data_IF_875859668945
#
_entry.id   IF_875859668945
#
_cell.length_a   1.000
_cell.length_b   1.000
_cell.length_c   1.000
_cell.angle_alpha   90.00
_cell.angle_beta   90.00
_cell.angle_gamma   90.00
#
_symmetry.space_group_name_H-M   'P 1'
#
loop_
_entity.id
_entity.type
_entity.pdbx_description
1 polymer ?
#
# COMPACT_ATOMS: atom_id res chain seq x y z
N UNK A 1 -5.97 -1.56 -9.33
CA UNK A 1 -6.35 -2.44 -8.34
C UNK A 1 -7.77 -1.38 -8.48
N UNK A 2 -7.62 -1.09 -9.47
CA UNK A 2 -9.44 -0.41 -9.24
C UNK A 2 -10.16 -1.39 -9.45
N UNK A 3 -11.49 -1.62 -8.40
CA UNK A 3 -12.41 -3.07 -8.69
C UNK A 3 -13.63 -2.61 -9.40
N UNK A 4 -14.37 -2.59 -9.81
CA UNK A 4 -15.98 -2.60 -10.15
C UNK A 4 -17.15 -3.14 -9.57
N UNK A 5 -18.19 -3.11 -9.27
CA UNK A 5 -19.00 -4.00 -8.93
C UNK A 5 -19.06 -5.76 -9.36
N UNK A 6 -18.74 -5.54 -10.71
CA UNK A 6 -18.58 -6.82 -11.63
C UNK A 6 -16.94 -7.65 -11.44
N UNK A 7 -16.19 -7.09 -10.79
CA UNK A 7 -15.10 -7.65 -10.45
C UNK A 7 -15.19 -9.17 -10.04
N UNK A 8 -14.54 -10.28 -11.03
CA UNK A 8 -14.58 -11.62 -10.05
C UNK A 8 -12.67 -11.87 -10.08
N UNK A 9 -12.59 -11.44 -9.43
CA UNK A 9 -11.08 -11.79 -9.10
C UNK A 9 -10.82 -13.26 -8.41
N UNK A 10 -9.40 -13.53 -8.53
CA UNK A 10 -9.67 -15.26 -8.03
C UNK A 10 -8.95 -15.04 -6.36
N UNK A 11 -8.84 -13.64 -6.11
CA UNK A 11 -8.97 -12.97 -4.34
C UNK A 11 -10.01 -13.60 -3.65
N UNK A 12 -9.62 -14.72 -3.44
CA UNK A 12 -11.31 -15.08 -2.07
C UNK A 12 -11.41 -14.11 -0.54
N UNK A 13 -10.32 -13.09 -0.32
CA UNK A 13 -10.46 -12.42 0.86
C UNK A 13 -11.07 -11.07 0.48
N UNK A 14 -11.42 -10.86 -0.80
CA UNK A 14 -12.36 -9.95 -1.12
C UNK A 14 -13.79 -10.18 -0.33
N UNK A 15 -14.63 -9.28 0.25
CA UNK A 15 -15.88 -9.32 0.98
C UNK A 15 -16.87 -8.19 -0.26
N UNK A 16 -17.08 -8.65 -0.84
CA UNK A 16 -18.15 -8.19 -1.94
C UNK A 16 -18.97 -7.10 -1.76
N UNK A 17 -19.89 -7.42 -0.27
CA UNK A 17 -20.96 -7.12 0.46
C UNK A 17 -20.32 -5.33 0.84
N UNK A 18 -18.79 -5.29 1.29
CA UNK A 18 -17.96 -4.38 1.73
C UNK A 18 -17.70 -3.54 0.43
N UNK A 19 -17.11 -3.84 -1.05
CA UNK A 19 -16.58 -3.58 -1.96
C UNK A 19 -17.49 -1.77 -2.17
N UNK A 20 -18.47 -1.38 -1.71
CA UNK A 20 -19.18 -0.27 -1.80
C UNK A 20 -18.45 0.70 -1.21
N UNK A 21 -17.91 0.00 -0.18
CA UNK A 21 -17.14 1.20 1.50
C UNK A 21 -15.91 1.51 0.44
N UNK A 22 -15.09 0.97 -0.03
CA UNK A 22 -14.08 1.54 -1.06
C UNK A 22 -14.17 2.69 -1.22
N UNK A 23 -13.19 3.36 -1.54
CA UNK A 23 -12.77 5.05 -2.34
C UNK A 23 -11.83 5.04 -2.51
N UNK A 24 -11.64 6.47 -3.65
CA UNK A 24 -10.73 7.12 -3.72
C UNK A 24 -10.00 8.28 -3.33
N UNK A 25 -8.44 8.36 -3.04
CA UNK A 25 -8.30 9.40 -2.48
C UNK A 25 -7.92 10.47 -3.69
N UNK A 26 -7.33 10.27 -4.61
CA UNK A 26 -6.85 10.56 -5.90
C UNK A 26 -7.72 9.67 -6.90
N UNK A 27 -8.81 10.39 -7.80
CA UNK A 27 -8.95 9.87 -9.28
C UNK A 27 -8.22 9.28 -10.40
N UNK A 28 -8.33 7.94 -10.98
CA UNK A 28 -7.78 8.64 -12.35
C UNK A 28 -8.52 8.93 -13.77
N UNK A 29 -7.51 10.08 -14.03
CA UNK A 29 -8.36 10.89 -14.93
C UNK A 29 -8.85 10.35 -16.27
N UNK A 30 -8.73 8.92 -16.66
CA UNK A 30 -8.61 8.09 -17.81
C UNK A 30 -8.13 6.35 -18.16
N UNK A 31 -7.50 5.96 -18.63
CA UNK A 31 -6.83 4.97 -18.78
C UNK A 31 -5.40 5.29 -18.29
N UNK A 32 -4.55 4.44 -17.90
CA UNK A 32 -3.14 4.68 -17.02
C UNK A 32 -2.28 5.00 -18.37
N UNK A 33 -2.44 4.59 -19.36
CA UNK A 33 -1.62 3.90 -20.45
C UNK A 33 -1.99 5.54 -20.85
N UNK A 34 -2.80 6.25 -20.65
CA UNK A 34 -3.18 7.38 -21.95
C UNK A 34 -2.56 8.92 -20.90
N UNK A 35 -2.60 8.27 -19.49
CA UNK A 35 -2.40 9.07 -18.52
C UNK A 35 -0.71 9.52 -18.38
N UNK A 36 -0.14 8.44 -18.46
CA UNK A 36 1.11 8.25 -18.50
C UNK A 36 1.89 8.70 -19.99
N UNK A 37 1.48 8.58 -21.14
CA UNK A 37 1.83 9.17 -22.00
C UNK A 37 1.71 10.78 -22.21
N UNK A 38 0.47 11.28 -21.55
CA UNK A 38 0.43 12.49 -21.86
C UNK A 38 1.17 13.15 -20.50
N UNK A 39 1.70 12.61 -19.35
CA UNK A 39 2.78 13.38 -18.76
C UNK A 39 3.70 12.97 -19.31
N UNK A 40 4.34 11.95 -19.98
CA UNK A 40 5.47 12.12 -20.69
C UNK A 40 5.57 12.95 -21.92
N UNK A 41 4.63 12.92 -22.26
CA UNK A 41 4.19 14.05 -23.66
C UNK A 41 4.91 15.94 -22.66
N UNK A 42 4.84 16.06 -21.71
CA UNK A 42 5.43 17.16 -21.22
C UNK A 42 7.13 17.25 -21.10
N UNK A 43 7.77 16.32 -20.85
CA UNK A 43 8.75 15.94 -20.96
C UNK A 43 9.62 16.24 -21.93
N UNK A 44 10.97 16.69 -22.14
CA UNK A 44 11.81 17.10 -22.96
C UNK A 44 12.72 15.83 -22.46
N UNK A 45 12.79 14.93 -23.53
CA UNK A 45 13.78 13.93 -23.12
C UNK A 45 14.75 13.38 -24.25
N UNK A 46 15.94 13.90 -23.55
CA UNK A 46 17.38 14.25 -24.54
C UNK A 46 17.10 12.15 -25.13
N UNK A 47 16.59 11.42 -24.91
CA UNK A 47 16.43 10.40 -25.82
C UNK A 47 15.43 9.84 -25.67
N UNK A 48 15.01 8.72 -26.41
CA UNK A 48 13.86 7.76 -26.22
C UNK A 48 13.25 6.71 -25.50
N UNK A 49 12.17 6.85 -24.49
CA UNK A 49 12.28 5.71 -23.70
C UNK A 49 12.47 4.13 -24.19
N UNK A 50 13.06 3.64 -23.62
CA UNK A 50 13.69 2.18 -23.55
C UNK A 50 11.87 1.35 -24.05
N UNK A 51 12.12 0.12 -24.71
CA UNK A 51 10.46 -0.53 -24.65
C UNK A 51 10.50 -1.36 -23.14
N UNK A 52 11.93 -1.54 -22.32
CA UNK A 52 11.70 -1.99 -21.10
C UNK A 52 11.64 -1.46 -19.90
N UNK A 53 11.07 0.26 -20.08
CA UNK A 53 11.15 1.19 -19.19
C UNK A 53 9.89 0.85 -18.26
N UNK A 54 10.49 1.18 -16.77
CA UNK A 54 9.22 1.09 -15.97
C UNK A 54 8.22 1.92 -16.09
N UNK A 55 7.16 2.38 -16.54
CA UNK A 55 6.24 3.70 -16.94
C UNK A 55 5.32 4.18 -15.64
N UNK A 56 5.50 2.89 -14.84
CA UNK A 56 4.48 2.90 -13.28
C UNK A 56 5.15 2.63 -12.37
N UNK A 57 4.82 3.15 -11.34
CA UNK A 57 5.20 2.55 -9.91
C UNK A 57 4.14 2.28 -8.84
N UNK A 58 3.99 1.41 -7.99
CA UNK A 58 2.74 1.08 -7.47
C UNK A 58 3.05 1.00 -6.02
N UNK A 59 2.46 1.78 -5.18
CA UNK A 59 2.75 1.24 -3.39
C UNK A 59 1.29 0.45 -2.94
N UNK A 60 1.89 -0.38 -1.89
CA UNK A 60 0.50 -0.63 -1.07
C UNK A 60 0.87 -0.18 0.23
N UNK A 61 -0.06 0.79 0.79
CA UNK A 61 0.47 1.57 2.04
C UNK A 61 -0.58 1.11 3.14
N UNK A 62 -0.02 0.37 3.75
CA UNK A 62 -1.25 -0.03 5.02
C UNK A 62 -0.60 -0.53 6.60
N UNK A 63 -1.28 -1.08 7.50
CA UNK A 63 -0.55 -1.37 8.48
C UNK A 63 -0.83 -2.95 8.53
N UNK A 64 -0.78 -3.56 10.13
CA UNK A 64 -1.92 -4.37 10.37
C UNK A 64 -3.09 -3.86 11.29
N UNK A 65 -3.70 -5.44 11.19
CA UNK A 65 -5.04 -4.88 11.66
C UNK A 65 -5.49 -4.44 13.26
N UNK A 66 -4.69 -5.30 14.27
CA UNK A 66 -4.29 -4.02 15.01
C UNK A 66 -4.41 -3.00 15.09
N UNK A 67 -3.76 -2.24 14.47
CA UNK A 67 -3.75 -0.60 14.06
C UNK A 67 -5.08 0.04 14.04
N UNK A 68 -5.35 -0.25 12.79
CA UNK A 68 -6.78 0.00 12.57
C UNK A 68 -8.35 -0.13 13.08
N UNK A 69 -8.03 -1.15 14.12
CA UNK A 69 -9.30 -1.92 14.98
C UNK A 69 -9.49 -0.97 16.30
N UNK A 70 -9.64 0.16 16.11
CA UNK A 70 -10.36 1.22 17.03
C UNK A 70 -9.98 2.51 16.56
N UNK A 71 -9.85 2.50 15.25
CA UNK A 71 -9.83 3.56 14.82
C UNK A 71 -11.53 4.21 13.85
N UNK A 72 -12.20 4.80 14.02
CA UNK A 72 -13.21 5.41 13.17
C UNK A 72 -12.84 5.54 11.76
N UNK A 73 -13.86 5.54 11.31
CA UNK A 73 -14.02 5.35 9.16
C UNK A 73 -13.17 6.92 9.14
N UNK A 74 -13.63 7.95 9.82
CA UNK A 74 -12.47 9.20 9.40
C UNK A 74 -11.75 9.17 9.81
N UNK A 75 -10.82 8.68 11.03
CA UNK A 75 -9.46 8.82 11.35
C UNK A 75 -8.51 7.51 10.15
N UNK A 76 -9.81 6.70 9.90
CA UNK A 76 -8.40 5.61 8.67
C UNK A 76 -8.39 6.30 7.77
N UNK A 77 -9.55 6.91 7.51
CA UNK A 77 -9.21 8.11 6.10
C UNK A 77 -8.28 8.84 6.23
N UNK A 78 -8.43 10.13 7.12
CA UNK A 78 -7.35 11.21 7.48
C UNK A 78 -6.12 10.61 7.36
N UNK A 79 -5.43 8.87 8.01
CA UNK A 79 -4.70 8.45 7.71
C UNK A 79 -4.31 8.10 6.31
N UNK A 80 -4.79 7.58 5.40
CA UNK A 80 -4.77 7.58 4.13
C UNK A 80 -4.61 8.29 3.05
N UNK A 81 -5.31 10.07 3.68
CA UNK A 81 -5.09 11.14 2.93
C UNK A 81 -3.53 11.50 3.75
N UNK A 82 -3.47 11.84 4.77
CA UNK A 82 -2.32 11.85 5.02
C UNK A 82 -1.06 11.47 4.51
N UNK A 83 -0.90 9.92 4.10
CA UNK A 83 -0.05 9.00 3.23
C UNK A 83 -0.12 9.56 2.18
N UNK A 84 -1.22 9.82 1.20
CA UNK A 84 -1.09 10.16 -0.08
C UNK A 84 -0.62 11.17 -0.40
N UNK A 85 -1.23 12.24 0.60
CA UNK A 85 -0.13 13.91 0.64
C UNK A 85 1.26 13.90 0.48
N UNK A 86 1.48 12.67 1.78
CA UNK A 86 3.22 13.12 1.67
C UNK A 86 3.97 11.93 0.35
N UNK A 87 3.54 11.34 -0.15
CA UNK A 87 3.70 10.90 -1.56
C UNK A 87 3.86 11.90 -2.95
N UNK A 88 2.61 12.52 -2.68
CA UNK A 88 2.39 13.59 -3.87
C UNK A 88 3.08 14.61 -3.39
N UNK A 89 4.12 15.33 -2.34
CA UNK A 89 4.47 16.31 -2.34
C UNK A 89 5.71 15.36 -2.18
N UNK A 90 6.38 14.37 -2.19
CA UNK A 90 7.91 13.92 -2.05
C UNK A 90 7.45 13.80 -4.15
N UNK A 91 7.05 12.98 -4.56
CA UNK A 91 7.03 12.73 -5.58
C UNK A 91 6.86 13.68 -7.16
N UNK A 92 5.35 14.54 -6.79
CA UNK A 92 5.20 15.53 -7.55
C UNK A 92 3.44 15.20 -7.95
N UNK A 93 2.52 15.96 -7.02
CA UNK A 93 1.06 15.83 -7.97
C UNK A 93 0.72 15.59 -9.30
N UNK A 94 1.31 15.85 -10.12
CA UNK A 94 1.28 15.91 -11.63
C UNK A 94 2.04 14.83 -11.90
N UNK A 95 2.51 13.94 -11.06
CA UNK A 95 2.70 12.27 -11.38
C UNK A 95 1.94 11.47 -10.70
N UNK A 96 1.11 11.49 -10.05
CA UNK A 96 0.37 10.46 -9.45
C UNK A 96 -0.68 10.61 -10.62
N UNK A 97 -1.40 8.77 -10.46
CA UNK A 97 -1.99 8.14 -11.91
C UNK A 97 -3.58 7.70 -10.49
N UNK A 98 -2.94 6.95 -9.83
CA UNK A 98 -4.71 7.03 -8.55
C UNK A 98 -4.18 6.92 -7.21
N UNK A 99 -4.58 6.95 -6.30
CA UNK A 99 -4.63 6.55 -4.87
C UNK A 99 -6.11 6.34 -4.36
N UNK A 100 -6.41 4.59 -4.43
CA UNK A 100 -7.43 3.77 -3.93
C UNK A 100 -7.80 3.44 -2.64
N UNK A 101 -8.36 3.04 -2.15
CA UNK A 101 -8.26 3.00 -0.15
C UNK A 101 -9.01 1.46 -0.62
N UNK A 102 -9.05 -0.19 -0.23
CA UNK A 102 -9.92 -0.83 -0.20
C UNK A 102 -10.24 -1.62 1.31
N UNK A 103 -11.29 -1.44 1.68
CA UNK A 103 -11.34 -1.50 2.76
C UNK A 103 -12.14 -3.30 2.98
N UNK A 104 -12.88 -3.50 1.92
CA UNK A 104 -13.24 -4.67 1.90
C UNK A 104 -12.26 -6.29 1.61
N UNK A 105 -11.20 -5.77 2.10
CA UNK A 105 -10.07 -7.04 2.45
C UNK A 105 -10.07 -7.68 3.85
N UNK A 106 -9.32 -8.21 4.32
CA UNK A 106 -8.82 -8.37 5.73
C UNK A 106 -8.67 -7.62 6.68
N UNK A 107 -7.60 -6.45 6.21
CA UNK A 107 -7.10 -5.22 6.44
C UNK A 107 -6.69 -3.99 5.41
N UNK A 108 -7.34 -2.99 5.63
CA UNK A 108 -7.79 -1.60 4.88
C UNK A 108 -6.16 -1.35 4.53
N UNK A 109 -6.47 -1.01 2.99
CA UNK A 109 -4.83 -0.35 2.60
C UNK A 109 -4.93 0.14 1.88
N UNK A 110 -4.05 1.18 1.02
CA UNK A 110 -4.15 2.36 -0.07
C UNK A 110 -2.89 1.63 -0.90
N UNK A 111 -3.23 1.14 -2.78
CA UNK A 111 -3.01 1.52 -3.62
C UNK A 111 -2.68 3.00 -4.16
N UNK A 112 -1.20 3.42 -4.16
CA UNK A 112 -0.94 4.43 -4.80
C UNK A 112 0.21 4.42 -6.28
N UNK A 113 -0.47 4.98 -6.98
CA UNK A 113 0.07 4.76 -8.45
C UNK A 113 1.03 5.87 -9.26
N UNK A 114 2.05 6.23 -9.62
CA UNK A 114 2.40 7.53 -10.04
C UNK A 114 3.39 6.96 -11.58
N UNK A 115 3.91 7.80 -12.01
CA UNK A 115 5.15 8.00 -12.77
C UNK A 115 6.23 8.24 -12.39
N UNK A 116 7.08 7.16 -12.82
CA UNK A 116 8.71 7.57 -11.65
C UNK A 116 9.66 8.15 -12.58
N UNK A 117 9.06 9.46 -12.54
CA UNK A 117 9.71 10.36 -13.12
C UNK A 117 10.95 11.21 -11.75
N UNK A 118 11.97 11.70 -11.96
CA UNK A 118 12.74 11.92 -11.35
C UNK A 118 13.88 13.20 -12.27
N UNK A 119 13.82 14.21 -12.05
CA UNK A 119 14.65 15.35 -12.76
C UNK A 119 14.73 15.38 -13.80
N UNK A 120 13.27 15.41 -14.46
CA UNK A 120 12.69 15.10 -16.16
C UNK A 120 12.49 14.16 -16.63
N UNK A 121 13.15 13.11 -16.11
CA UNK A 121 13.88 11.59 -16.43
C UNK A 121 12.93 11.02 -16.06
N UNK A 122 12.09 9.75 -17.07
CA UNK A 122 11.63 8.55 -16.51
C UNK A 122 12.28 7.46 -16.13
N UNK A 123 12.22 7.09 -14.61
CA UNK A 123 13.63 6.55 -13.99
C UNK A 123 13.32 5.67 -12.45
N UNK A 124 12.87 5.02 -12.59
CA UNK A 124 11.93 3.98 -11.23
C UNK A 124 13.03 3.54 -10.34
N UNK A 125 14.39 3.28 -11.44
CA UNK A 125 15.45 2.98 -10.67
C UNK A 125 16.55 4.46 -9.67
N UNK A 126 16.04 5.16 -10.17
CA UNK A 126 16.80 6.27 -9.59
C UNK A 126 15.82 6.91 -8.34
N UNK A 127 14.53 6.80 -8.42
CA UNK A 127 13.75 6.96 -7.13
C UNK A 127 14.13 5.64 -6.30
N UNK A 128 14.45 4.52 -6.72
CA UNK A 128 14.14 3.10 -5.59
C UNK A 128 14.90 2.28 -5.71
N UNK A 129 16.30 2.15 -4.94
CA UNK A 129 17.05 1.17 -4.59
C UNK A 129 16.65 0.83 -3.16
N UNK A 130 17.66 -0.24 -2.84
CA UNK A 130 17.28 -0.64 -1.74
C UNK A 130 17.45 0.46 0.26
N UNK A 131 18.03 0.98 -0.55
CA UNK A 131 18.46 2.06 0.53
C UNK A 131 17.23 2.81 0.97
N UNK A 132 17.58 3.84 -0.45
CA UNK A 132 16.08 4.79 -0.95
C UNK A 132 14.81 4.23 -0.36
N UNK A 133 14.48 3.03 -0.04
CA UNK A 133 13.22 2.58 0.21
C UNK A 133 12.87 2.35 1.92
N UNK A 134 14.25 1.97 2.28
CA UNK A 134 14.56 2.15 3.68
C UNK A 134 13.96 3.44 4.16
N UNK A 135 14.82 4.80 3.74
CA UNK A 135 14.66 6.21 3.72
C UNK A 135 13.18 6.32 3.65
N UNK A 136 12.48 6.06 2.26
CA UNK A 136 11.50 6.27 2.50
C UNK A 136 10.17 5.55 3.28
N UNK A 137 10.46 4.62 4.28
CA UNK A 137 9.92 4.06 5.20
C UNK A 137 10.25 4.88 6.36
N UNK A 138 11.39 5.37 6.56
CA UNK A 138 11.30 6.14 7.67
C UNK A 138 10.91 7.62 7.64
N UNK A 139 11.06 8.21 6.51
CA UNK A 139 10.59 9.46 6.38
C UNK A 139 8.54 9.58 6.45
N UNK A 140 8.29 8.20 6.05
CA UNK A 140 6.76 8.02 5.98
C UNK A 140 6.56 7.91 7.17
N UNK A 141 7.57 7.07 8.25
CA UNK A 141 6.93 6.84 9.31
C UNK A 141 6.62 8.15 10.46
N UNK A 142 8.17 9.06 10.05
CA UNK A 142 8.24 10.33 11.30
C UNK A 142 7.09 11.80 10.26
N UNK A 143 7.08 11.37 9.58
CA UNK A 143 5.46 12.47 9.03
C UNK A 143 4.78 12.34 9.19
N UNK A 144 4.31 11.06 9.08
CA UNK A 144 2.61 10.15 9.10
C UNK A 144 2.43 9.64 10.07
N UNK A 145 3.23 8.42 10.32
CA UNK A 145 3.17 7.56 11.22
C UNK A 145 3.22 7.42 12.52
N UNK A 146 4.14 8.15 12.82
CA UNK A 146 4.00 9.05 13.82
C UNK A 146 2.84 9.36 14.90
N UNK A 147 2.32 10.22 13.68
CA UNK A 147 1.04 11.14 13.81
C UNK A 147 -0.38 10.34 14.77
N UNK A 148 -0.20 9.07 14.16
CA UNK A 148 -1.08 8.19 14.57
C UNK A 148 -0.79 7.30 15.42
N UNK A 149 0.62 7.30 16.45
CA UNK A 149 0.84 6.46 17.09
C UNK A 149 1.64 4.72 16.11
N UNK A 150 1.90 4.39 14.64
CA UNK A 150 2.56 3.89 14.39
C UNK A 150 3.98 3.45 15.32
N UNK A 151 4.55 2.51 14.67
CA UNK A 151 5.67 2.12 15.55
C UNK A 151 6.67 2.14 13.86
N UNK A 152 7.21 2.63 13.63
CA UNK A 152 8.22 2.22 12.68
C UNK A 152 8.88 1.04 12.88
N UNK A 153 8.91 0.03 11.68
CA UNK A 153 8.89 -1.15 11.13
C UNK A 153 10.43 -1.55 11.77
N UNK A 154 10.88 -2.84 11.96
CA UNK A 154 11.81 -3.16 12.57
C UNK A 154 12.94 -3.10 10.85
N UNK A 155 14.01 -2.27 11.38
CA UNK A 155 15.25 -1.88 10.35
C UNK A 155 15.94 -3.45 9.52
N UNK A 156 16.54 -3.58 8.25
CA UNK A 156 17.24 -4.52 8.08
C UNK A 156 16.41 -5.76 8.96
N UNK A 157 15.22 -6.26 8.43
CA UNK A 157 14.03 -7.02 8.72
C UNK A 157 14.99 -8.32 8.09
N UNK A 158 14.80 -9.25 8.25
CA UNK A 158 15.49 -10.78 7.72
C UNK A 158 14.19 -11.11 7.36
N UNK A 159 13.19 -10.57 7.31
CA UNK A 159 11.70 -11.83 7.29
C UNK A 159 11.30 -11.65 5.49
N UNK A 160 11.54 -13.04 5.59
CA UNK A 160 11.85 -13.36 3.79
C UNK A 160 10.08 -13.34 3.23
N UNK A 161 9.84 -12.53 1.90
CA UNK A 161 8.36 -12.84 1.72
C UNK A 161 8.19 -14.17 1.66
N UNK A 162 6.60 -14.21 2.22
CA UNK A 162 5.83 -15.34 2.28
C UNK A 162 4.71 -14.75 1.33
N UNK A 163 4.14 -15.95 0.89
CA UNK A 163 3.07 -15.44 0.04
C UNK A 163 1.37 -15.24 0.90
N UNK A 164 0.80 -14.70 0.24
CA UNK A 164 -0.39 -14.32 1.29
C UNK A 164 -1.44 -15.52 2.06
N UNK A 165 -1.08 -16.40 1.29
CA UNK A 165 -1.89 -18.08 1.58
C UNK A 165 -0.71 -18.37 2.76
N UNK A 166 0.67 -18.48 2.64
CA UNK A 166 1.84 -18.84 3.53
C UNK A 166 1.43 -18.09 5.22
N UNK A 167 1.06 -17.21 4.85
CA UNK A 167 0.98 -15.93 6.10
C UNK A 167 0.02 -16.45 6.58
N UNK A 168 -1.36 -16.50 5.84
CA UNK A 168 -2.60 -16.75 6.52
C UNK A 168 -2.51 -18.38 7.61
N UNK A 169 -1.57 -19.25 6.84
CA UNK A 169 -1.68 -20.34 7.14
C UNK A 169 -1.02 -20.01 8.66
N UNK A 170 0.28 -19.97 8.51
CA UNK A 170 0.67 -19.31 9.82
C UNK A 170 0.28 -18.84 10.95
N UNK A 171 -0.47 -17.66 10.90
CA UNK A 171 -1.56 -17.15 11.22
C UNK A 171 -2.79 -18.09 12.52
N UNK A 172 -3.23 -18.95 11.53
CA UNK A 172 -4.28 -19.90 12.03
C UNK A 172 -3.63 -20.17 12.92
N UNK A 173 -1.95 -21.46 12.36
CA UNK A 173 -1.24 -22.70 12.98
C UNK A 173 -1.05 -21.50 14.32
N UNK A 174 -0.69 -20.13 14.81
CA UNK A 174 -0.20 -19.63 15.82
C UNK A 174 -1.51 -19.31 16.77
N UNK A 175 -2.25 -19.29 16.25
CA UNK A 175 -3.71 -18.57 16.87
C UNK A 175 -4.28 -20.08 17.40
N UNK A 176 -4.28 -21.37 16.73
CA UNK A 176 -4.63 -22.78 17.54
C UNK A 176 -3.75 -23.02 18.28
N UNK A 177 -2.46 -22.62 18.12
CA UNK A 177 -1.78 -22.99 19.13
C UNK A 177 -2.02 -22.25 20.47
N UNK A 178 -1.87 -20.79 20.64
CA UNK A 178 -1.98 -19.94 21.71
C UNK A 178 -3.67 -20.24 22.45
N UNK A 179 -4.74 -20.72 21.61
CA UNK A 179 -5.71 -21.52 22.15
C UNK A 179 -5.38 -22.62 23.29
N UNK A 180 -4.93 -23.61 22.75
CA UNK A 180 -4.19 -24.98 22.95
C UNK A 180 -3.81 -24.49 24.85
N UNK A 181 -2.84 -23.51 24.58
CA UNK A 181 -2.18 -23.31 25.89
C UNK A 181 -2.64 -22.69 26.28
N UNK A 182 -4.09 -22.11 26.46
CA UNK A 182 -4.33 -21.28 27.45
C UNK A 182 -5.56 -22.14 28.10
N UNK A 183 -6.48 -23.04 27.26
CA UNK A 183 -6.72 -24.64 27.86
C UNK A 183 -5.90 -25.10 28.77
N UNK A 184 -4.87 -25.45 28.45
CA UNK A 184 -4.10 -26.17 29.56
C UNK A 184 -3.98 -26.00 30.67
N UNK A 185 -3.51 -24.67 30.27
CA UNK A 185 -3.14 -23.29 32.14
C UNK A 185 -5.03 -23.65 32.49
N UNK A 186 -6.04 -23.23 31.96
CA UNK A 186 -7.07 -23.39 32.77
C UNK A 186 -7.54 -25.22 33.33
N UNK A 187 -6.98 -26.13 32.34
CA UNK A 187 -7.15 -27.32 32.59
C UNK A 187 -6.03 -27.59 34.30
N UNK A 188 -5.09 -27.25 34.44
CA UNK A 188 -3.67 -27.63 35.13
C UNK A 188 -4.32 -26.60 36.57
N UNK A 189 -5.61 -25.46 36.43
CA UNK A 189 -5.83 -24.47 37.69
C UNK A 189 -6.79 -24.98 38.47
N UNK A 190 -7.81 -26.28 37.90
CA UNK A 190 -8.68 -27.07 38.40
C UNK A 190 -8.28 -28.37 38.94
#
# INVERSE_FOLDING_TARGET
NERDENYQGSNTQIDSERTSGNYHIFYPQGKYIDMINKRLATLTLKRKIRSDAILMNSFVIGSDGEFFKGMRAWEQRAFFEDCARFFMDKYGYENMLSAVVHVDETTPHMHLNFVPINDGRLSSKSLFDRQKLAELQTELWEQVGKKYGLKRGKENSQATHITAAEHKAKVIVQSAEQKRDEIDRQTEQK
#
